data_IF_531976264314
#
_entry.id   IF_531976264314
#
_cell.length_a   1.000
_cell.length_b   1.000
_cell.length_c   1.000
_cell.angle_alpha   90.00
_cell.angle_beta   90.00
_cell.angle_gamma   90.00
#
_symmetry.space_group_name_H-M   'P 1'
#
loop_
_entity.id
_entity.type
_entity.pdbx_description
1 polymer ?
#
# COMPACT_ATOMS: atom_id res chain seq x y z
N UNK A 1 -34.01 15.55 -31.96
CA UNK A 1 -34.23 15.53 -30.82
C UNK A 1 -35.74 15.67 -30.37
N UNK A 2 -36.53 14.95 -29.69
CA UNK A 2 -37.77 15.87 -29.27
C UNK A 2 -37.17 16.66 -28.49
N UNK A 3 -38.21 17.65 -27.96
CA UNK A 3 -38.90 18.85 -27.02
C UNK A 3 -38.40 18.12 -25.66
N UNK A 4 -39.08 17.02 -25.54
CA UNK A 4 -39.29 16.47 -24.88
C UNK A 4 -37.78 15.78 -23.94
N UNK A 5 -36.68 15.35 -24.50
CA UNK A 5 -35.79 14.22 -25.28
C UNK A 5 -34.76 15.37 -24.42
N UNK A 6 -34.94 16.61 -24.82
CA UNK A 6 -33.59 17.60 -24.02
C UNK A 6 -34.08 17.81 -22.82
N UNK A 7 -35.71 18.60 -22.63
CA UNK A 7 -35.92 19.08 -21.15
C UNK A 7 -35.72 17.79 -20.07
N UNK A 8 -35.58 16.59 -20.69
CA UNK A 8 -35.47 15.41 -19.63
C UNK A 8 -34.02 15.37 -18.91
N UNK A 9 -32.81 15.64 -20.13
CA UNK A 9 -31.44 15.92 -20.43
C UNK A 9 -30.85 17.03 -19.64
N UNK A 10 -31.69 18.35 -19.34
CA UNK A 10 -31.85 19.35 -18.41
C UNK A 10 -31.64 19.39 -17.25
N UNK A 11 -33.09 18.16 -17.02
CA UNK A 11 -33.34 18.29 -15.68
C UNK A 11 -32.59 16.47 -15.22
N UNK A 12 -31.75 15.85 -15.47
CA UNK A 12 -31.28 15.27 -15.07
C UNK A 12 -29.88 15.66 -15.03
N UNK A 13 -29.15 16.74 -15.71
CA UNK A 13 -28.05 17.42 -15.51
C UNK A 13 -27.88 18.24 -14.00
N UNK A 14 -29.31 18.81 -14.05
CA UNK A 14 -29.52 19.32 -13.12
C UNK A 14 -29.66 18.52 -11.40
N UNK A 15 -30.12 17.53 -11.76
CA UNK A 15 -30.17 16.54 -10.44
C UNK A 15 -28.70 15.85 -10.23
N UNK A 16 -27.87 15.39 -11.39
CA UNK A 16 -26.86 15.35 -11.02
C UNK A 16 -25.82 16.16 -10.67
N UNK A 17 -25.97 17.62 -10.79
CA UNK A 17 -25.24 18.53 -10.04
C UNK A 17 -25.43 18.32 -8.67
N UNK A 18 -27.42 18.81 -8.51
CA UNK A 18 -27.20 18.59 -6.65
C UNK A 18 -26.73 17.41 -5.86
N UNK A 19 -26.81 16.18 -6.42
CA UNK A 19 -26.46 14.75 -5.65
C UNK A 19 -24.75 14.95 -5.30
N UNK A 20 -23.83 15.59 -6.59
CA UNK A 20 -22.58 15.27 -6.59
C UNK A 20 -22.49 16.65 -5.38
N UNK A 21 -22.83 17.59 -5.58
CA UNK A 21 -22.79 18.78 -4.31
C UNK A 21 -22.97 17.79 -2.82
N UNK A 22 -23.86 17.39 -2.76
CA UNK A 22 -24.21 16.63 -1.67
C UNK A 22 -23.26 14.98 -1.51
N UNK A 23 -23.18 15.14 -2.25
CA UNK A 23 -21.70 13.66 -1.86
C UNK A 23 -20.45 14.35 -1.41
N UNK A 24 -20.18 15.45 -1.77
CA UNK A 24 -19.29 15.89 -1.60
C UNK A 24 -19.36 17.22 -0.17
N UNK A 25 -20.18 17.27 0.26
CA UNK A 25 -20.48 17.98 1.40
C UNK A 25 -20.35 16.69 2.45
N UNK A 26 -20.92 15.74 1.89
CA UNK A 26 -21.26 14.61 3.30
C UNK A 26 -20.02 14.06 3.42
N UNK A 27 -18.80 13.79 2.10
CA UNK A 27 -17.42 13.15 2.48
C UNK A 27 -16.84 14.14 3.37
N UNK A 28 -17.25 15.77 3.10
CA UNK A 28 -16.46 17.03 3.95
C UNK A 28 -16.70 16.70 5.21
N UNK A 29 -17.86 16.71 5.63
CA UNK A 29 -18.30 16.16 7.14
C UNK A 29 -17.76 15.13 7.96
N UNK A 30 -18.19 13.91 6.69
CA UNK A 30 -17.43 12.46 7.57
C UNK A 30 -15.84 12.80 7.36
N UNK A 31 -15.05 13.33 6.80
CA UNK A 31 -13.82 13.55 7.15
C UNK A 31 -13.33 14.73 8.43
N UNK A 32 -14.58 15.56 8.54
CA UNK A 32 -14.04 16.51 9.73
C UNK A 32 -14.42 15.87 11.30
N UNK A 33 -15.62 14.75 11.23
CA UNK A 33 -15.90 13.97 11.73
C UNK A 33 -14.81 13.22 12.61
N UNK A 34 -13.99 12.66 11.71
CA UNK A 34 -13.13 11.50 11.82
C UNK A 34 -12.11 12.52 12.22
N UNK A 35 -11.60 13.76 12.02
CA UNK A 35 -10.53 14.39 12.47
C UNK A 35 -10.44 14.57 13.70
N UNK A 36 -12.16 15.09 14.34
CA UNK A 36 -12.80 15.29 15.61
C UNK A 36 -11.95 14.26 16.36
N UNK A 37 -12.35 12.90 16.06
CA UNK A 37 -12.33 11.58 17.08
C UNK A 37 -10.64 11.44 16.80
N UNK A 38 -9.90 11.68 15.99
CA UNK A 38 -8.69 11.18 16.07
C UNK A 38 -8.44 12.37 17.35
N UNK A 39 -8.38 13.85 17.25
CA UNK A 39 -7.96 14.71 17.97
C UNK A 39 -8.15 14.47 19.17
N UNK A 40 -9.18 13.58 19.18
CA UNK A 40 -9.88 13.39 20.77
C UNK A 40 -9.20 12.69 21.47
N UNK A 41 -8.66 11.33 20.85
CA UNK A 41 -8.11 10.32 21.30
C UNK A 41 -6.20 10.68 21.06
N UNK A 42 -5.89 11.26 20.57
CA UNK A 42 -4.70 11.60 20.27
C UNK A 42 -3.74 11.09 21.50
N UNK A 43 -4.14 12.32 22.57
CA UNK A 43 -3.19 12.43 23.18
C UNK A 43 -3.02 11.24 24.24
N UNK A 44 -4.48 10.72 24.67
CA UNK A 44 -4.32 9.40 25.57
C UNK A 44 -4.40 8.19 24.84
N UNK A 45 -3.76 8.03 23.44
CA UNK A 45 -3.20 7.04 22.85
C UNK A 45 -2.19 7.25 22.77
N UNK A 46 -1.48 7.89 22.57
CA UNK A 46 -0.21 8.28 22.42
C UNK A 46 0.65 8.12 24.03
N UNK A 47 -0.33 8.75 25.07
CA UNK A 47 0.30 8.11 26.56
C UNK A 47 0.43 6.89 26.86
N UNK A 48 -0.75 6.19 26.05
CA UNK A 48 -1.27 4.65 26.40
C UNK A 48 0.06 3.93 25.52
N UNK A 49 0.57 4.51 24.46
CA UNK A 49 1.65 3.70 23.38
C UNK A 49 2.57 3.85 23.96
N UNK A 50 2.95 5.00 24.85
CA UNK A 50 4.64 5.71 25.53
C UNK A 50 4.55 4.74 26.67
N UNK A 51 3.61 4.49 27.58
CA UNK A 51 3.58 3.57 28.73
C UNK A 51 3.48 2.21 28.18
N UNK A 52 3.04 1.76 27.12
CA UNK A 52 3.22 0.19 26.55
C UNK A 52 4.74 -0.04 26.22
N UNK A 53 5.29 1.13 25.37
CA UNK A 53 6.96 0.75 25.02
C UNK A 53 7.47 1.20 25.98
N UNK A 54 7.49 1.91 26.73
CA UNK A 54 8.17 1.91 28.29
C UNK A 54 8.59 0.37 28.98
N UNK A 55 7.44 -0.01 29.16
CA UNK A 55 7.01 -1.48 29.83
C UNK A 55 7.90 -2.91 28.82
N UNK A 56 7.63 -2.30 27.42
CA UNK A 56 8.08 -3.35 26.74
C UNK A 56 9.29 -3.31 26.40
N UNK A 57 10.55 -1.96 27.08
CA UNK A 57 11.68 -1.83 26.61
C UNK A 57 12.18 -2.55 28.39
N UNK A 58 11.53 -2.98 29.35
CA UNK A 58 11.42 -3.06 30.59
C UNK A 58 11.94 -4.45 30.29
N UNK A 59 10.67 -5.23 30.39
CA UNK A 59 10.80 -6.53 29.77
C UNK A 59 11.53 -7.08 28.87
N UNK A 60 11.56 -6.31 27.92
CA UNK A 60 12.92 -6.74 27.06
C UNK A 60 14.29 -6.97 27.81
N UNK A 61 14.80 -5.99 28.55
CA UNK A 61 15.70 -5.72 29.31
C UNK A 61 16.02 -6.87 30.42
N UNK A 62 14.86 -7.01 31.51
CA UNK A 62 14.78 -7.97 31.92
C UNK A 62 14.99 -9.74 31.13
N UNK A 63 13.99 -9.90 30.17
CA UNK A 63 14.37 -11.05 29.17
C UNK A 63 15.76 -11.44 28.66
N UNK A 64 16.35 -10.74 28.46
CA UNK A 64 17.78 -10.36 27.98
C UNK A 64 18.71 -10.68 29.05
N UNK A 65 18.55 -9.65 30.35
CA UNK A 65 19.61 -10.10 31.42
C UNK A 65 19.66 -11.37 31.92
N UNK A 66 18.66 -11.88 31.87
CA UNK A 66 18.02 -13.37 33.03
C UNK A 66 17.93 -14.39 32.05
N UNK A 67 18.13 -14.12 30.52
CA UNK A 67 17.25 -15.17 30.26
C UNK A 67 17.73 -16.66 30.25
N UNK A 68 18.69 -17.07 30.76
CA UNK A 68 19.18 -18.30 31.79
C UNK A 68 18.14 -18.66 32.95
N UNK A 69 17.72 -17.96 33.03
CA UNK A 69 16.85 -18.05 34.53
C UNK A 69 15.11 -18.18 34.12
N UNK A 70 14.63 -16.84 33.66
CA UNK A 70 13.47 -17.02 32.94
C UNK A 70 12.86 -18.31 31.82
N UNK A 71 13.64 -18.43 30.80
CA UNK A 71 13.24 -19.65 29.98
C UNK A 71 14.29 -20.63 30.60
N UNK A 72 13.58 -21.65 30.93
CA UNK A 72 13.87 -23.11 30.92
C UNK A 72 14.53 -23.80 29.67
N UNK A 73 15.71 -24.19 29.60
CA UNK A 73 16.70 -25.12 28.79
C UNK A 73 15.48 -24.31 26.85
N UNK A 74 15.33 -25.37 26.35
CA UNK A 74 15.14 -24.68 25.44
C UNK A 74 13.71 -24.04 24.80
N UNK A 75 12.78 -23.78 25.96
CA UNK A 75 11.84 -23.38 26.06
C UNK A 75 11.97 -21.26 25.74
N UNK A 76 11.15 -21.58 24.98
CA UNK A 76 11.63 -19.62 24.36
C UNK A 76 10.05 -18.89 24.93
N UNK A 77 9.08 -19.39 25.63
CA UNK A 77 8.46 -18.95 26.39
C UNK A 77 8.07 -18.95 27.73
N UNK A 78 7.37 -17.68 28.32
CA UNK A 78 7.30 -18.31 29.40
C UNK A 78 6.07 -17.09 29.80
N UNK A 79 5.64 -17.38 31.90
CA UNK A 79 4.42 -16.41 31.79
C UNK A 79 5.11 -15.18 33.17
N UNK A 80 4.94 -14.12 32.62
CA UNK A 80 5.04 -13.20 33.84
C UNK A 80 3.72 -12.66 34.27
N UNK A 81 3.50 -12.85 35.57
CA UNK A 81 2.23 -12.38 35.82
C UNK A 81 0.92 -12.37 34.79
N UNK A 82 -0.12 -11.67 34.14
CA UNK A 82 -0.77 -11.76 33.14
C UNK A 82 -0.52 -11.93 31.48
N UNK A 83 0.57 -11.70 31.59
CA UNK A 83 1.26 -11.83 30.39
C UNK A 83 2.38 -13.00 29.70
N UNK A 84 2.03 -13.81 28.60
CA UNK A 84 3.13 -14.73 28.28
C UNK A 84 4.09 -13.59 27.59
N UNK A 85 5.19 -13.90 27.81
CA UNK A 85 6.80 -13.20 27.03
C UNK A 85 7.50 -14.56 26.51
N UNK A 86 7.47 -14.16 24.96
CA UNK A 86 8.25 -15.15 24.44
C UNK A 86 9.56 -15.25 23.55
N UNK A 87 10.53 -15.69 23.48
CA UNK A 87 11.60 -15.33 22.41
C UNK A 87 11.80 -15.87 20.84
N UNK A 88 10.93 -15.45 19.82
CA UNK A 88 11.22 -15.66 18.90
C UNK A 88 12.30 -15.49 18.07
N UNK A 89 12.44 -16.45 17.26
CA UNK A 89 13.62 -15.99 15.89
C UNK A 89 12.60 -15.57 15.17
N UNK A 90 12.64 -13.79 14.69
CA UNK A 90 12.50 -13.77 13.32
C UNK A 90 12.76 -14.80 12.11
N UNK A 91 11.68 -14.91 10.95
CA UNK A 91 11.83 -15.36 9.92
C UNK A 91 13.14 -15.10 9.08
N UNK A 92 14.24 -15.89 9.13
CA UNK A 92 15.81 -15.67 8.00
C UNK A 92 15.34 -14.56 6.90
N UNK A 93 16.11 -13.05 7.19
CA UNK A 93 16.30 -12.49 6.24
C UNK A 93 17.08 -11.74 5.31
N UNK A 94 17.63 -11.75 4.16
CA UNK A 94 18.82 -11.27 3.31
C UNK A 94 18.80 -9.54 4.13
N UNK A 95 19.90 -9.10 4.85
CA UNK A 95 20.26 -8.10 5.04
C UNK A 95 21.45 -7.68 3.67
N UNK A 96 21.38 -6.40 3.31
CA UNK A 96 22.82 -5.79 2.92
C UNK A 96 23.67 -5.68 3.45
N UNK A 97 25.08 -6.09 3.06
CA UNK A 97 26.12 -5.52 3.96
C UNK A 97 26.78 -4.60 3.85
N UNK A 98 27.02 -3.99 4.76
CA UNK A 98 27.56 -2.33 5.03
C UNK A 98 26.18 -1.43 4.57
N UNK A 99 27.21 -0.39 3.55
CA UNK A 99 26.41 0.85 2.46
C UNK A 99 25.82 0.69 1.13
N UNK A 100 26.08 -1.03 0.82
CA UNK A 100 25.82 -1.05 -0.43
C UNK A 100 24.52 -0.62 -0.97
N UNK A 101 24.61 0.00 -2.12
CA UNK A 101 23.36 0.57 -2.85
C UNK A 101 22.81 -0.86 -3.02
N UNK A 102 21.37 -0.89 -3.24
CA UNK A 102 21.19 -1.79 -3.87
C UNK A 102 21.11 -2.44 -5.08
N UNK A 103 21.73 -1.64 -6.22
CA UNK A 103 21.55 -1.75 -7.68
C UNK A 103 23.42 -2.26 -8.18
N UNK A 104 24.22 -2.20 -6.98
CA UNK A 104 24.99 -2.79 -6.47
C UNK A 104 25.68 -4.28 -6.39
N UNK A 105 24.65 -4.37 -5.17
CA UNK A 105 24.23 -5.86 -4.66
C UNK A 105 23.38 -6.61 -5.76
N UNK A 106 22.34 -6.20 -6.81
CA UNK A 106 21.80 -6.88 -7.95
C UNK A 106 22.76 -6.73 -9.18
N UNK A 107 23.78 -5.98 -9.65
CA UNK A 107 24.92 -6.24 -10.61
C UNK A 107 26.00 -7.65 -9.96
N UNK A 108 26.35 -8.01 -8.57
CA UNK A 108 26.76 -8.99 -8.03
C UNK A 108 26.19 -10.10 -8.25
N UNK A 109 24.95 -9.90 -7.35
CA UNK A 109 23.52 -10.84 -7.95
C UNK A 109 24.31 -11.58 -9.15
N UNK A 110 23.80 -10.68 -10.03
CA UNK A 110 23.70 -10.61 -11.90
C UNK A 110 25.40 -11.40 -12.33
N UNK A 111 26.67 -11.33 -11.87
CA UNK A 111 27.83 -12.05 -11.93
C UNK A 111 27.88 -13.11 -11.08
N UNK A 112 27.17 -13.34 -10.10
CA UNK A 112 27.85 -14.41 -9.34
C UNK A 112 26.72 -15.10 -8.64
N UNK A 113 25.67 -14.66 -9.04
CA UNK A 113 24.27 -15.83 -8.65
C UNK A 113 22.89 -15.06 -9.08
N UNK A 114 23.14 -15.26 -10.40
CA UNK A 114 22.10 -14.78 -11.65
C UNK A 114 20.52 -15.71 -11.36
N UNK A 115 20.67 -16.81 -10.87
CA UNK A 115 19.59 -17.70 -11.00
C UNK A 115 18.08 -16.76 -10.24
N UNK A 116 18.96 -16.16 -8.98
CA UNK A 116 18.35 -15.63 -7.93
C UNK A 116 18.34 -13.85 -8.05
N UNK A 117 18.19 -13.58 -9.40
CA UNK A 117 17.76 -12.11 -10.16
C UNK A 117 16.66 -12.30 -10.67
N UNK A 118 15.38 -11.85 -10.55
CA UNK A 118 14.29 -12.11 -10.85
C UNK A 118 13.95 -10.73 -12.34
N UNK A 119 13.95 -11.12 -13.58
CA UNK A 119 13.55 -10.33 -14.45
C UNK A 119 12.46 -9.85 -14.84
N UNK A 120 11.72 -8.86 -14.98
CA UNK A 120 10.28 -8.78 -15.28
C UNK A 120 9.98 -8.29 -16.72
N UNK A 121 9.89 -8.42 -17.83
CA UNK A 121 9.37 -8.01 -19.05
C UNK A 121 7.66 -7.19 -18.89
N UNK A 122 7.91 -6.19 -19.54
CA UNK A 122 6.38 -5.63 -19.56
C UNK A 122 6.58 -5.07 -21.09
N UNK A 123 5.07 -4.76 -21.45
CA UNK A 123 4.65 -4.36 -22.95
C UNK A 123 5.17 -2.77 -22.65
N UNK A 124 5.78 -2.10 -23.49
CA UNK A 124 6.07 -0.84 -23.82
C UNK A 124 4.97 -0.04 -24.34
N UNK A 125 4.00 0.37 -23.65
CA UNK A 125 2.90 0.66 -24.70
C UNK A 125 2.82 1.47 -25.59
N UNK A 126 3.24 2.70 -24.37
CA UNK A 126 3.94 3.91 -25.29
C UNK A 126 4.44 4.18 -26.53
N UNK A 127 5.66 3.03 -26.38
CA UNK A 127 6.17 3.50 -27.63
C UNK A 127 5.55 2.60 -28.84
N UNK A 128 4.91 1.16 -28.60
CA UNK A 128 3.42 0.66 -29.75
C UNK A 128 2.45 1.70 -30.22
N UNK A 129 2.21 2.99 -29.17
CA UNK A 129 0.92 3.65 -29.76
C UNK A 129 1.53 4.72 -30.42
N UNK A 130 2.99 4.75 -30.35
CA UNK A 130 3.66 5.84 -30.67
C UNK A 130 4.20 5.87 -32.38
N UNK A 131 4.51 4.98 -32.25
CA UNK A 131 4.83 3.95 -33.24
C UNK A 131 3.81 3.32 -34.39
N UNK A 132 2.28 3.13 -33.98
CA UNK A 132 1.70 2.47 -34.28
C UNK A 132 0.98 2.23 -35.64
N UNK A 133 1.45 3.88 -36.93
CA UNK A 133 1.23 3.79 -37.93
C UNK A 133 2.14 2.79 -38.82
N UNK A 134 3.66 2.50 -38.39
CA UNK A 134 4.38 2.03 -39.14
C UNK A 134 4.75 0.68 -38.77
N UNK A 135 3.61 0.00 -37.40
CA UNK A 135 3.97 -1.43 -37.04
C UNK A 135 2.68 -1.92 -37.00
N UNK A 136 1.66 -1.11 -37.47
CA UNK A 136 0.00 -2.03 -37.11
C UNK A 136 0.23 -3.35 -37.58
N UNK A 137 1.02 -4.02 -39.12
CA UNK A 137 1.14 -5.23 -39.37
C UNK A 137 1.79 -6.42 -38.10
N UNK A 138 2.77 -5.96 -37.59
CA UNK A 138 3.84 -6.70 -36.69
C UNK A 138 2.82 -6.64 -35.75
N UNK A 139 2.32 -5.50 -34.50
CA UNK A 139 1.33 -5.76 -33.70
C UNK A 139 0.25 -6.68 -33.83
N UNK A 140 -0.58 -6.49 -35.01
CA UNK A 140 -1.41 -7.65 -35.46
C UNK A 140 -0.59 -9.25 -35.05
N UNK A 141 0.10 -9.22 -35.50
CA UNK A 141 0.93 -10.87 -35.49
C UNK A 141 1.59 -10.59 -33.88
N UNK A 142 1.55 -9.99 -33.35
CA UNK A 142 2.02 -10.01 -31.87
C UNK A 142 0.47 -10.08 -30.99
N UNK A 143 -0.94 -10.80 -31.71
CA UNK A 143 -2.01 -10.29 -31.00
C UNK A 143 -2.60 -9.03 -30.04
N UNK A 144 -1.96 -7.93 -30.93
CA UNK A 144 -2.09 -6.44 -30.09
C UNK A 144 -3.40 -6.02 -31.41
N UNK A 145 -4.01 -4.94 -30.97
CA UNK A 145 -4.92 -3.89 -31.32
C UNK A 145 -4.99 -2.44 -31.12
N UNK A 146 -4.85 -1.75 -31.67
CA UNK A 146 -5.34 -0.04 -31.14
C UNK A 146 -6.91 -0.11 -30.81
N UNK A 147 -7.33 -0.04 -29.86
CA UNK A 147 -8.59 0.21 -29.56
C UNK A 147 -8.84 1.92 -29.30
N UNK A 148 -9.86 2.61 -29.72
CA UNK A 148 -9.90 3.93 -29.52
C UNK A 148 -11.62 4.09 -29.50
N UNK A 149 -12.26 4.47 -28.33
CA UNK A 149 -13.73 4.08 -28.22
C UNK A 149 -13.59 5.68 -27.22
N UNK A 150 -14.87 6.31 -27.85
CA UNK A 150 -15.47 7.41 -27.06
C UNK A 150 -15.69 7.13 -26.06
N UNK A 151 -15.41 8.23 -24.98
CA UNK A 151 -16.30 7.67 -23.55
C UNK A 151 -17.07 9.34 -23.33
N UNK A 152 -18.24 8.61 -23.08
CA UNK A 152 -18.72 10.19 -22.29
C UNK A 152 -18.61 10.42 -20.73
N UNK A 153 -18.07 11.88 -20.59
CA UNK A 153 -17.70 12.36 -19.36
C UNK A 153 -18.91 13.81 -18.97
N UNK A 154 -18.81 13.69 -18.06
CA UNK A 154 -19.73 14.71 -17.11
C UNK A 154 -18.61 15.71 -16.60
N UNK A 155 -18.13 17.08 -16.63
CA UNK A 155 -17.65 17.90 -15.78
C UNK A 155 -18.39 18.82 -15.03
N UNK A 156 -18.30 18.90 -13.54
CA UNK A 156 -19.11 19.69 -13.27
C UNK A 156 -18.19 21.21 -12.72
#
# INVERSE_FOLDING_TARGET
MSKREHTKAEKAAFDYQKAQLAITNIEAEKKAAIAKIDAQYAKELEAAQSAAKEAEETLEQYARKYRNEIFLKDEKTTTLGPISVSLKLNNPSIGIIGDLKPAAVVAKLKKYLPAYVRVSESMDKRKLLSDQEKITKEMKKCGLEVVQEERFEIKL
#
